data_IF_430652436389
#
_entry.id   IF_430652436389
#
_cell.length_a   1.000
_cell.length_b   1.000
_cell.length_c   1.000
_cell.angle_alpha   90.00
_cell.angle_beta   90.00
_cell.angle_gamma   90.00
#
_symmetry.space_group_name_H-M   'P 1'
#
loop_
_entity.id
_entity.type
_entity.pdbx_description
1 polymer ?
#
# COMPACT_ATOMS: atom_id res chain seq x y z
N UNK A 1 68.32 -3.72 2.11
CA UNK A 1 67.39 -4.73 1.68
C UNK A 1 67.66 -5.08 0.26
N UNK A 2 68.54 -6.07 -0.21
CA UNK A 2 68.54 -6.58 -1.75
C UNK A 2 67.34 -7.29 -2.28
N UNK A 3 66.59 -6.55 -2.73
CA UNK A 3 65.27 -7.57 -3.29
C UNK A 3 65.69 -8.20 -4.71
N UNK A 4 65.35 -9.56 -4.10
CA UNK A 4 66.17 -10.39 -5.42
C UNK A 4 65.46 -10.10 -6.91
N UNK A 5 66.47 -9.89 -8.05
CA UNK A 5 65.72 -9.05 -9.19
C UNK A 5 64.76 -10.80 -9.87
N UNK A 6 64.93 -12.09 -9.63
CA UNK A 6 63.61 -13.04 -10.01
C UNK A 6 62.58 -13.08 -9.28
N UNK A 7 62.11 -11.85 -7.98
CA UNK A 7 60.97 -11.80 -7.44
C UNK A 7 59.89 -10.77 -8.45
N UNK A 8 60.80 -9.70 -8.68
CA UNK A 8 60.77 -8.57 -9.98
C UNK A 8 60.06 -9.44 -10.97
N UNK A 9 60.48 -10.59 -11.75
CA UNK A 9 60.12 -11.13 -13.02
C UNK A 9 58.95 -11.92 -12.24
N UNK A 10 58.69 -12.27 -11.58
CA UNK A 10 57.92 -13.10 -11.12
C UNK A 10 56.49 -12.02 -11.00
N UNK A 11 56.62 -10.94 -10.27
CA UNK A 11 55.28 -9.93 -10.58
C UNK A 11 54.78 -9.84 -11.82
N UNK A 12 55.94 -9.50 -12.76
CA UNK A 12 55.70 -9.00 -14.27
C UNK A 12 55.32 -9.78 -14.62
N UNK A 13 55.54 -11.39 -14.88
CA UNK A 13 54.54 -12.04 -14.87
C UNK A 13 53.02 -12.56 -14.81
N UNK A 14 52.68 -12.79 -13.37
CA UNK A 14 51.63 -12.44 -12.79
C UNK A 14 51.17 -11.28 -13.44
N UNK A 15 51.38 -10.12 -13.87
CA UNK A 15 50.67 -8.89 -13.93
C UNK A 15 49.83 -9.38 -14.88
N UNK A 16 50.88 -9.63 -16.19
CA UNK A 16 50.61 -9.75 -17.59
C UNK A 16 49.60 -11.31 -17.76
N UNK A 17 50.00 -12.19 -16.81
CA UNK A 17 48.57 -12.94 -16.92
C UNK A 17 47.41 -12.53 -16.24
N UNK A 18 47.35 -11.76 -15.21
CA UNK A 18 46.08 -11.56 -15.10
C UNK A 18 45.48 -9.83 -16.05
N UNK A 19 46.51 -9.53 -17.00
CA UNK A 19 46.11 -8.77 -17.75
C UNK A 19 45.49 -9.73 -19.22
N UNK A 20 46.41 -11.02 -19.75
CA UNK A 20 45.50 -11.69 -20.26
C UNK A 20 44.58 -12.40 -20.50
N UNK A 21 44.26 -12.51 -18.45
CA UNK A 21 43.01 -13.53 -18.34
C UNK A 21 42.00 -12.32 -18.50
N UNK A 22 42.41 -10.36 -18.37
CA UNK A 22 40.85 -9.57 -18.46
C UNK A 22 41.15 -9.44 -19.63
N UNK A 23 41.94 -9.46 -20.48
CA UNK A 23 41.71 -9.41 -22.17
C UNK A 23 41.95 -10.27 -22.71
N UNK A 24 41.56 -11.52 -22.55
CA UNK A 24 41.20 -12.39 -23.25
C UNK A 24 40.22 -12.24 -24.79
N UNK A 25 40.38 -12.96 -25.90
CA UNK A 25 40.01 -12.43 -26.91
C UNK A 25 38.20 -12.79 -27.04
N UNK A 26 37.97 -13.46 -26.05
CA UNK A 26 36.58 -13.30 -26.01
C UNK A 26 35.71 -12.31 -25.47
N UNK A 27 36.11 -11.06 -25.82
CA UNK A 27 35.56 -9.85 -25.03
C UNK A 27 34.18 -9.61 -25.60
N UNK A 28 33.68 -9.90 -26.12
CA UNK A 28 32.32 -10.22 -26.96
C UNK A 28 31.35 -11.06 -26.10
N UNK A 29 31.79 -12.35 -26.09
CA UNK A 29 31.13 -13.33 -25.08
C UNK A 29 30.89 -12.50 -23.66
N UNK A 30 32.20 -12.23 -23.10
CA UNK A 30 31.84 -11.59 -22.02
C UNK A 30 31.21 -10.60 -21.59
N UNK A 31 30.97 -9.50 -22.52
CA UNK A 31 29.67 -8.73 -22.80
C UNK A 31 28.25 -8.90 -23.07
N UNK A 32 28.06 -10.42 -23.71
CA UNK A 32 27.09 -10.49 -23.91
C UNK A 32 26.49 -11.14 -23.36
N UNK A 33 27.15 -11.96 -21.78
CA UNK A 33 26.96 -12.25 -20.91
C UNK A 33 26.42 -11.48 -19.73
N UNK A 34 27.43 -10.30 -19.55
CA UNK A 34 26.74 -8.64 -18.89
C UNK A 34 26.00 -8.70 -19.21
N UNK A 35 25.39 -8.22 -20.54
CA UNK A 35 24.11 -8.20 -20.89
C UNK A 35 23.08 -8.70 -20.48
N UNK A 36 22.87 -10.23 -20.93
CA UNK A 36 22.13 -11.28 -20.91
C UNK A 36 21.72 -11.69 -19.26
N UNK A 37 22.81 -11.22 -18.35
CA UNK A 37 22.38 -11.38 -17.32
C UNK A 37 21.28 -10.31 -16.65
N UNK A 38 22.23 -8.86 -17.04
CA UNK A 38 21.39 -7.26 -16.14
C UNK A 38 19.93 -7.56 -16.51
N UNK A 39 19.81 -8.23 -18.13
CA UNK A 39 18.53 -8.49 -18.55
C UNK A 39 17.29 -9.00 -17.69
N UNK A 40 18.27 -10.26 -17.52
CA UNK A 40 17.69 -11.09 -16.96
C UNK A 40 17.30 -10.81 -15.08
N UNK A 41 18.13 -10.02 -14.47
CA UNK A 41 18.24 -9.28 -13.66
C UNK A 41 16.91 -7.69 -13.65
N UNK A 42 17.09 -7.12 -14.39
CA UNK A 42 15.99 -6.38 -14.90
C UNK A 42 14.49 -6.95 -15.06
N UNK A 43 14.06 -8.16 -15.57
CA UNK A 43 12.83 -8.82 -15.71
C UNK A 43 12.30 -9.47 -14.76
N UNK A 44 13.58 -9.91 -13.96
CA UNK A 44 13.12 -10.67 -12.46
C UNK A 44 12.70 -9.46 -11.32
N UNK A 45 13.33 -8.29 -11.72
CA UNK A 45 12.99 -6.80 -10.86
C UNK A 45 11.95 -6.53 -11.23
N UNK A 46 11.44 -6.31 -12.94
CA UNK A 46 10.06 -6.00 -13.03
C UNK A 46 8.76 -6.64 -12.43
N UNK A 47 9.17 -7.96 -12.43
CA UNK A 47 8.38 -9.08 -12.02
C UNK A 47 8.04 -9.13 -10.78
N UNK A 48 9.08 -8.52 -9.93
CA UNK A 48 8.55 -8.22 -8.49
C UNK A 48 8.30 -6.95 -7.70
N UNK A 49 8.15 -6.31 -9.08
CA UNK A 49 8.10 -4.97 -8.77
C UNK A 49 6.15 -4.56 -9.13
N UNK A 50 5.84 -5.33 -9.98
CA UNK A 50 4.56 -4.89 -10.30
C UNK A 50 3.56 -5.47 -8.99
N UNK A 51 3.50 -6.75 -8.64
CA UNK A 51 2.92 -6.64 -7.02
C UNK A 51 3.08 -5.91 -6.31
N UNK A 52 4.09 -5.61 -6.07
CA UNK A 52 4.51 -4.30 -4.58
C UNK A 52 3.83 -2.99 -5.12
N UNK A 53 3.59 -2.72 -6.12
CA UNK A 53 3.00 -1.37 -6.91
C UNK A 53 1.76 -1.52 -6.23
N UNK A 54 0.80 -3.01 -6.77
CA UNK A 54 -0.23 -3.37 -7.10
C UNK A 54 -0.95 -3.63 -5.26
N UNK A 55 0.04 -3.95 -3.71
CA UNK A 55 0.08 -3.89 -2.58
C UNK A 55 -0.06 -2.57 -2.07
N UNK A 56 0.62 -1.46 -2.77
CA UNK A 56 1.30 -0.19 -2.04
C UNK A 56 0.09 0.09 -2.50
N UNK A 57 -0.52 0.28 -3.64
CA UNK A 57 -2.06 1.22 -3.99
C UNK A 57 -3.13 0.68 -3.29
N UNK A 58 -3.28 -0.77 -3.11
CA UNK A 58 -4.33 -1.50 -2.19
C UNK A 58 -4.48 -1.07 -1.02
N UNK A 59 -3.16 -1.11 0.03
CA UNK A 59 -2.66 -0.34 1.09
C UNK A 59 -2.55 1.33 1.34
N UNK A 60 -3.16 2.22 0.86
CA UNK A 60 -2.83 3.49 0.15
C UNK A 60 -3.59 4.04 1.66
N UNK A 61 -5.16 3.91 1.94
CA UNK A 61 -5.96 4.09 2.38
C UNK A 61 -5.83 3.90 4.06
N UNK A 62 -5.16 2.70 4.45
CA UNK A 62 -4.96 2.17 5.35
C UNK A 62 -4.78 3.22 6.70
N UNK A 63 -4.11 3.88 6.42
CA UNK A 63 -3.38 4.88 7.84
C UNK A 63 -4.79 5.87 8.10
N UNK A 64 -5.11 6.31 7.20
CA UNK A 64 -6.65 7.52 7.30
C UNK A 64 -7.42 6.58 7.93
N UNK A 65 -7.99 6.00 7.23
CA UNK A 65 -8.91 5.00 8.13
C UNK A 65 -8.67 4.33 9.97
N UNK A 66 -6.91 4.02 9.87
CA UNK A 66 -6.55 3.78 11.32
C UNK A 66 -7.02 5.47 11.94
N UNK A 67 -6.73 6.65 11.28
CA UNK A 67 -6.77 7.93 12.15
C UNK A 67 -8.20 7.96 12.06
N UNK A 68 -9.05 7.41 11.67
CA UNK A 68 -10.09 8.10 11.34
C UNK A 68 -11.44 7.08 12.17
N UNK A 69 -10.91 6.02 12.82
CA UNK A 69 -11.33 4.98 13.37
C UNK A 69 -9.96 4.28 14.28
N UNK A 70 -9.67 4.43 15.85
CA UNK A 70 -8.61 4.13 16.54
C UNK A 70 -8.97 2.47 16.78
N UNK A 71 -10.12 2.06 16.47
CA UNK A 71 -9.99 1.24 16.85
C UNK A 71 -10.41 -0.14 16.24
N UNK A 72 -10.28 0.22 15.08
CA UNK A 72 -9.89 -0.52 13.46
C UNK A 72 -8.63 -1.32 13.77
N UNK A 73 -8.64 -2.67 13.61
CA UNK A 73 -7.83 -3.86 13.39
C UNK A 73 -6.97 -3.37 12.40
N UNK A 74 -5.59 -3.49 12.26
CA UNK A 74 -4.89 -3.14 11.37
C UNK A 74 -5.24 -3.71 9.92
N UNK A 75 -5.36 -4.79 10.38
CA UNK A 75 -6.30 -6.16 9.03
C UNK A 75 -7.16 -6.04 8.51
N UNK A 76 -8.16 -4.87 9.00
CA UNK A 76 -9.43 -4.85 8.27
C UNK A 76 -9.44 -3.43 7.85
N UNK A 77 -8.31 -2.69 8.13
CA UNK A 77 -8.08 -1.03 7.71
C UNK A 77 -7.22 -1.61 6.42
N UNK A 78 -6.43 -2.62 6.16
CA UNK A 78 -6.17 -2.82 5.02
C UNK A 78 -7.12 -3.34 4.10
N UNK A 79 -7.98 -4.24 4.45
CA UNK A 79 -9.00 -5.04 3.90
C UNK A 79 -10.01 -3.57 2.83
N UNK A 80 -10.55 -2.78 4.15
CA UNK A 80 -11.29 -1.94 3.77
C UNK A 80 -10.79 -1.12 2.77
N UNK A 81 -9.38 -0.70 2.85
CA UNK A 81 -8.55 0.33 2.03
C UNK A 81 -8.52 -0.36 0.57
N UNK A 82 -8.64 -1.69 0.32
CA UNK A 82 -8.64 -2.08 -0.89
C UNK A 82 -9.40 -2.72 -1.38
N UNK A 83 -10.86 -1.95 -0.46
CA UNK A 83 -11.82 -2.24 -1.23
C UNK A 83 -12.68 -0.90 -2.05
N UNK A 84 -11.84 0.55 -0.80
CA UNK A 84 -12.04 1.82 -1.50
C UNK A 84 -11.55 2.06 -2.79
N UNK A 85 -10.27 1.43 -2.64
CA UNK A 85 -9.91 1.76 -4.18
C UNK A 85 -9.92 0.41 -5.14
N UNK A 86 -10.45 -0.40 -5.32
CA UNK A 86 -10.93 -1.42 -6.16
C UNK A 86 -11.61 -0.83 -6.87
N UNK A 87 -10.83 -0.86 -8.73
CA UNK A 87 -10.92 -0.34 -9.74
C UNK A 87 -10.20 1.08 -10.15
N UNK A 88 -10.50 1.80 -9.47
CA UNK A 88 -9.30 3.02 -9.58
C UNK A 88 -8.15 3.10 -8.92
N UNK A 89 -7.15 2.32 -9.00
CA UNK A 89 -5.84 2.09 -8.52
C UNK A 89 -5.16 3.14 -9.59
N UNK A 90 -5.77 3.13 -10.66
CA UNK A 90 -4.96 4.19 -12.04
C UNK A 90 -5.41 5.73 -11.46
N UNK A 91 -5.83 5.96 -11.25
CA UNK A 91 -6.13 7.52 -10.33
C UNK A 91 -5.17 7.85 -9.43
N UNK A 92 -5.00 7.35 -8.36
CA UNK A 92 -3.78 7.20 -7.54
C UNK A 92 -2.52 7.21 -8.47
N UNK A 93 -2.05 6.29 -8.99
CA UNK A 93 -0.96 6.15 -9.83
C UNK A 93 -0.91 7.46 -10.84
N UNK A 94 -1.72 8.02 -11.03
CA UNK A 94 -1.49 9.64 -12.35
C UNK A 94 -1.43 10.38 -11.05
N UNK A 95 -1.99 10.16 -9.77
CA UNK A 95 -1.87 11.36 -8.29
C UNK A 95 0.00 11.31 -8.27
N UNK A 96 0.28 10.29 -7.72
CA UNK A 96 1.55 9.47 -7.57
C UNK A 96 2.39 10.59 -8.50
N UNK A 97 1.97 9.97 -9.84
CA UNK A 97 2.90 10.59 -11.14
C UNK A 97 2.99 11.87 -10.90
N UNK A 98 2.28 12.64 -10.78
CA UNK A 98 1.89 14.34 -10.88
C UNK A 98 2.56 14.73 -10.04
N UNK A 99 3.12 13.81 -8.52
CA UNK A 99 3.74 14.49 -7.35
C UNK A 99 5.51 14.12 -8.25
N UNK A 100 5.87 13.74 -9.08
CA UNK A 100 7.17 13.33 -9.22
C UNK A 100 8.00 14.88 -9.35
N UNK A 101 7.45 15.51 -10.35
CA UNK A 101 8.15 17.06 -10.15
C UNK A 101 8.11 17.79 -8.83
N UNK A 102 7.50 17.58 -8.11
CA UNK A 102 7.77 18.31 -6.78
C UNK A 102 8.78 17.40 -6.05
N UNK A 103 8.98 16.12 -6.30
CA UNK A 103 9.86 15.26 -5.56
C UNK A 103 11.05 16.15 -6.20
N UNK A 104 11.37 15.52 -7.56
CA UNK A 104 12.36 16.05 -7.98
C UNK A 104 13.10 17.48 -7.60
N UNK A 105 12.06 18.68 -7.79
CA UNK A 105 12.36 20.00 -6.69
C UNK A 105 13.02 19.45 -5.37
N UNK A 106 12.31 18.53 -4.55
CA UNK A 106 12.60 18.67 -3.43
C UNK A 106 14.33 18.15 -3.21
N UNK A 107 14.78 16.78 -3.98
CA UNK A 107 16.07 16.33 -4.57
C UNK A 107 17.02 17.00 -4.88
N UNK A 108 16.48 18.47 -5.99
CA UNK A 108 17.36 19.81 -5.97
C UNK A 108 17.59 20.61 -5.07
N UNK A 109 16.58 20.76 -4.72
CA UNK A 109 16.93 22.03 -3.18
C UNK A 109 17.62 21.33 -1.73
N UNK A 110 18.01 20.58 -2.16
CA UNK A 110 18.33 19.29 -0.65
C UNK A 110 17.12 19.61 0.29
N UNK A 111 16.18 19.29 -0.17
CA UNK A 111 15.45 18.94 1.02
C UNK A 111 14.38 20.07 1.25
N UNK A 112 15.12 21.40 1.45
CA UNK A 112 14.14 22.57 1.32
C UNK A 112 12.80 22.93 0.84
N UNK A 113 12.50 22.26 -0.05
CA UNK A 113 11.16 22.37 -0.97
C UNK A 113 10.26 21.77 0.19
N UNK A 114 10.70 20.06 0.38
CA UNK A 114 9.90 19.50 1.47
C UNK A 114 8.73 20.16 2.55
N UNK A 115 9.52 21.08 2.88
CA UNK A 115 8.83 21.35 4.38
C UNK A 115 7.40 21.98 3.65
N UNK A 116 7.72 22.51 2.20
CA UNK A 116 6.10 22.99 1.31
C UNK A 116 5.14 21.79 0.46
N UNK A 117 6.24 20.84 0.33
CA UNK A 117 5.87 19.45 -0.40
C UNK A 117 5.08 18.55 0.24
N UNK A 118 5.25 18.20 1.74
CA UNK A 118 4.62 17.14 2.38
C UNK A 118 3.90 17.74 2.83
N UNK A 119 3.06 18.85 3.57
CA UNK A 119 1.95 19.43 3.91
C UNK A 119 0.55 19.29 2.75
N UNK A 120 1.35 19.39 1.59
CA UNK A 120 0.48 19.52 0.53
C UNK A 120 0.08 18.03 -0.34
N UNK A 121 1.04 17.27 -0.73
CA UNK A 121 0.89 16.04 -0.15
C UNK A 121 -0.40 15.39 0.49
N UNK A 122 -0.11 15.91 1.60
CA UNK A 122 -0.64 14.74 2.51
C UNK A 122 -2.26 15.29 2.73
N UNK A 123 -1.92 16.65 2.19
CA UNK A 123 -4.29 17.16 1.97
C UNK A 123 -4.73 16.55 0.83
N UNK A 124 -3.92 16.65 -0.04
CA UNK A 124 -4.22 15.96 -1.32
C UNK A 124 -4.47 14.52 -1.50
N UNK A 125 -3.92 13.95 0.01
CA UNK A 125 -3.96 12.82 0.01
C UNK A 125 -5.36 12.60 0.77
N UNK A 126 -5.40 13.16 1.68
CA UNK A 126 -6.59 13.41 2.27
C UNK A 126 -8.11 13.61 1.92
N UNK A 127 -8.31 14.68 0.64
CA UNK A 127 -9.12 15.16 -0.52
C UNK A 127 -9.27 13.75 -1.28
N UNK A 128 -8.24 13.31 -1.15
CA UNK A 128 -8.68 11.53 -2.43
C UNK A 128 -9.14 10.93 -1.69
N UNK A 129 -9.26 10.49 -0.29
CA UNK A 129 -9.72 9.67 0.57
C UNK A 129 -11.29 9.99 0.50
N UNK A 130 -11.51 11.24 0.53
CA UNK A 130 -12.93 11.24 0.58
C UNK A 130 -13.63 11.32 0.01
N UNK A 131 -13.07 11.35 -1.40
CA UNK A 131 -13.27 11.03 -2.83
C UNK A 131 -14.23 9.90 -3.06
N UNK A 132 -12.67 9.12 -2.39
CA UNK A 132 -12.89 7.67 -3.08
C UNK A 132 -13.77 6.84 -2.00
N UNK A 133 -13.75 7.42 -0.60
CA UNK A 133 -14.99 6.86 0.59
C UNK A 133 -16.09 6.89 0.09
N UNK A 134 -16.30 8.41 -0.60
CA UNK A 134 -17.69 8.60 -1.02
C UNK A 134 -18.27 7.67 -2.32
N UNK A 135 -17.40 7.90 -3.53
CA UNK A 135 -17.53 6.85 -4.42
C UNK A 135 -17.80 4.88 -3.98
N UNK A 136 -16.83 4.84 -3.13
CA UNK A 136 -16.78 3.58 -2.99
C UNK A 136 -18.71 2.82 -2.14
N UNK A 137 -19.10 4.26 -1.17
CA UNK A 137 -20.24 4.20 -0.38
C UNK A 137 -21.12 4.22 -1.58
N UNK A 138 -21.23 5.12 -2.65
CA UNK A 138 -22.52 5.30 -3.55
C UNK A 138 -22.60 3.89 -4.50
N UNK A 139 -21.57 3.25 -4.81
CA UNK A 139 -21.65 2.37 -4.99
C UNK A 139 -21.42 1.04 -4.90
N UNK A 140 -21.73 0.93 -3.47
CA UNK A 140 -22.31 -0.58 -2.57
C UNK A 140 -21.37 -1.06 -2.51
N UNK A 141 -19.67 -0.90 -2.78
CA UNK A 141 -18.75 -1.64 -2.33
C UNK A 141 -17.79 -1.88 -0.81
N UNK A 142 -18.80 -0.43 -0.21
CA UNK A 142 -18.42 -0.17 1.21
C UNK A 142 -19.79 0.20 1.98
N UNK A 143 -20.21 0.05 2.98
CA UNK A 143 -21.20 0.12 4.28
C UNK A 143 -20.10 1.11 5.03
N UNK A 144 -21.32 2.20 5.62
CA UNK A 144 -20.89 2.82 7.14
C UNK A 144 -20.99 2.03 8.25
N UNK A 145 -21.23 0.61 7.89
CA UNK A 145 -20.98 -0.68 9.21
C UNK A 145 -19.15 -1.05 9.05
N UNK A 146 -18.68 -0.93 7.76
CA UNK A 146 -17.30 -1.35 7.51
C UNK A 146 -16.51 -0.86 8.10
N UNK A 147 -16.52 0.40 8.47
CA UNK A 147 -15.84 1.42 9.07
C UNK A 147 -15.51 1.33 10.56
N UNK A 148 -16.95 0.48 11.26
CA UNK A 148 -17.16 -0.20 12.84
C UNK A 148 -16.05 -0.96 12.87
N UNK A 149 -15.03 -1.09 13.86
CA UNK A 149 -14.80 -2.65 14.42
C UNK A 149 -15.49 -4.01 14.74
N UNK A 150 -14.96 -4.66 14.56
CA UNK A 150 -15.86 -5.92 14.60
C UNK A 150 -16.45 -5.85 15.65
N UNK A 151 -15.85 -5.58 17.26
CA UNK A 151 -16.16 -5.47 18.85
C UNK A 151 -17.55 -4.16 18.28
N UNK A 152 -17.01 -2.89 17.89
CA UNK A 152 -17.89 -2.39 17.60
C UNK A 152 -19.74 -2.46 16.95
N UNK A 153 -19.27 -2.95 15.99
CA UNK A 153 -20.57 -3.69 15.04
C UNK A 153 -21.22 -4.61 15.88
N UNK A 154 -20.49 -5.43 16.35
CA UNK A 154 -21.40 -6.22 17.39
C UNK A 154 -22.05 -6.04 18.64
N UNK A 155 -21.37 -4.82 19.24
CA UNK A 155 -22.20 -4.06 20.11
C UNK A 155 -23.61 -3.70 19.12
N UNK A 156 -23.35 -2.74 18.06
CA UNK A 156 -24.49 -2.19 17.50
C UNK A 156 -25.08 -2.97 17.53
N UNK A 157 -25.48 -3.89 16.87
CA UNK A 157 -26.40 -5.35 16.22
C UNK A 157 -26.92 -5.87 17.59
N UNK A 158 -26.24 -5.79 18.90
CA UNK A 158 -26.72 -6.59 19.74
C UNK A 158 -27.21 -5.64 20.73
N UNK A 159 -27.45 -4.54 20.62
CA UNK A 159 -28.36 -3.19 21.28
C UNK A 159 -29.34 -3.17 20.06
N UNK A 160 -29.61 -3.00 18.60
CA UNK A 160 -30.37 -3.19 17.89
C UNK A 160 -31.22 -4.10 18.16
N UNK A 161 -30.93 -5.24 18.13
CA UNK A 161 -31.68 -6.75 18.56
C UNK A 161 -32.38 -7.10 20.02
N UNK A 162 -31.61 -6.23 20.89
CA UNK A 162 -32.33 -5.56 22.53
C UNK A 162 -33.38 -4.94 22.18
N UNK A 163 -33.80 -3.54 21.66
CA UNK A 163 -34.77 -2.34 21.00
C UNK A 163 -35.49 -3.67 20.04
N UNK A 164 -35.78 -4.70 19.01
CA UNK A 164 -36.43 -4.98 18.43
C UNK A 164 -37.24 -5.99 18.97
N UNK A 165 -36.41 -6.69 20.40
CA UNK A 165 -37.24 -7.37 21.24
C UNK A 165 -37.72 -7.09 22.02
N UNK A 166 -37.50 -5.66 22.80
CA UNK A 166 -38.46 -5.31 23.53
C UNK A 166 -39.86 -4.38 22.69
N UNK A 167 -39.95 -3.59 21.75
CA UNK A 167 -40.79 -3.91 20.74
C UNK A 167 -41.65 -4.67 20.16
N UNK A 168 -40.87 -5.55 20.28
CA UNK A 168 -42.33 -7.29 19.87
C UNK A 168 -43.20 -7.31 21.08
N UNK A 169 -42.37 -7.26 22.35
CA UNK A 169 -42.61 -7.76 23.65
C UNK A 169 -43.87 -6.74 24.12
N UNK A 170 -43.59 -5.27 23.66
CA UNK A 170 -44.89 -4.65 24.32
C UNK A 170 -45.96 -4.37 23.03
N UNK A 171 -45.52 -4.62 21.77
CA UNK A 171 -46.72 -4.92 20.99
C UNK A 171 -47.87 -6.01 21.26
N UNK A 172 -46.92 -7.41 21.54
CA UNK A 172 -48.01 -8.29 21.89
C UNK A 172 -48.18 -8.17 23.65
N UNK A 173 -48.28 -7.25 24.00
CA UNK A 173 -48.49 -7.16 25.69
C UNK A 173 -50.23 -6.27 25.49
N UNK A 174 -49.78 -5.29 24.48
CA UNK A 174 -50.77 -4.24 24.02
C UNK A 174 -51.89 -4.96 23.29
N UNK A 175 -51.48 -6.40 22.48
CA UNK A 175 -52.42 -6.87 21.38
C UNK A 175 -53.23 -7.64 22.66
N UNK A 176 -52.76 -8.28 23.85
CA UNK A 176 -53.22 -9.17 24.61
C UNK A 176 -54.10 -8.34 25.23
N UNK A 177 -54.23 -7.13 25.87
CA UNK A 177 -54.91 -6.10 26.67
C UNK A 177 -56.31 -6.13 25.32
N UNK A 178 -55.97 -5.62 24.30
CA UNK A 178 -57.26 -5.60 23.61
C UNK A 178 -58.54 -6.37 23.77
N UNK A 179 -57.89 -7.66 23.84
CA UNK A 179 -58.73 -8.61 23.81
C UNK A 179 -59.27 -9.23 25.28
N UNK A 180 -58.69 -8.79 26.31
CA UNK A 180 -59.15 -8.68 27.60
C UNK A 180 -60.22 -7.80 27.94
N UNK A 181 -60.62 -7.44 27.59
CA UNK A 181 -62.28 -6.79 27.96
C UNK A 181 -63.36 -7.12 28.87
N UNK A 182 -62.88 -7.20 30.85
CA UNK A 182 -63.87 -7.69 31.37
C UNK A 182 -65.08 -7.30 31.64
N UNK A 183 -65.74 -6.35 30.46
CA UNK A 183 -67.20 -5.34 30.77
C UNK A 183 -67.78 -5.93 29.21
N UNK A 184 -67.44 -6.86 28.20
CA UNK A 184 -68.59 -7.35 27.20
C UNK A 184 -69.01 -9.19 27.96
#
# INVERSE_FOLDING_TARGET
IKRDPNEQLGLGKEIQNIFKISFCPTYGNKIVIYILRGVFEFLWSLLFVIPGIVYHYSSYFAFQLMCENPNLKPTEALKLSKKIVAGNRGELFALDLSFIGWWLLTGITFGIASIYVIPYYFTTQALYYENFKLRALQEGKITEDDFLSQEQRAAKYAFAGAQNGNQNYNDNNNQSNYYYNPNN
#
